data_IF_150172754631
#
_entry.id   IF_150172754631
#
_cell.length_a   1.000
_cell.length_b   1.000
_cell.length_c   1.000
_cell.angle_alpha   90.00
_cell.angle_beta   90.00
_cell.angle_gamma   90.00
#
_symmetry.space_group_name_H-M   'P 1'
#
loop_
_entity.id
_entity.type
_entity.pdbx_description
1 polymer ?
#
# COMPACT_ATOMS: atom_id res chain seq x y z
N UNK A 1 -21.59 -7.44 11.12
CA UNK A 1 -21.46 -6.25 9.80
C UNK A 1 -20.84 -6.71 8.39
N UNK A 2 -21.26 -6.42 7.51
CA UNK A 2 -20.98 -6.49 6.31
C UNK A 2 -20.18 -5.43 5.21
N UNK A 3 -19.14 -5.94 4.44
CA UNK A 3 -18.67 -4.66 3.87
C UNK A 3 -18.97 -4.93 1.88
N UNK A 4 -19.25 -4.05 1.08
CA UNK A 4 -19.60 -4.05 0.43
C UNK A 4 -18.39 -3.36 -0.51
N UNK A 5 -18.37 -3.90 -2.04
CA UNK A 5 -17.58 -3.30 -3.13
C UNK A 5 -18.35 -2.51 -3.58
N UNK A 6 -18.35 -1.31 -4.23
CA UNK A 6 -18.88 -0.67 -6.04
C UNK A 6 -18.35 -0.90 -6.76
N UNK A 7 -18.13 -2.07 -7.43
CA UNK A 7 -17.96 -2.73 -8.13
C UNK A 7 -18.50 -3.87 -8.38
N UNK A 8 -18.64 -4.69 -9.55
CA UNK A 8 -18.83 -6.28 -9.88
C UNK A 8 -17.57 -6.91 -9.89
N UNK A 9 -17.63 -8.04 -9.67
CA UNK A 9 -16.47 -8.94 -10.34
C UNK A 9 -16.03 -8.60 -12.01
N UNK A 10 -16.95 -8.97 -12.54
CA UNK A 10 -16.66 -8.27 -14.29
C UNK A 10 -16.17 -6.83 -14.40
N UNK A 11 -16.33 -5.93 -13.71
CA UNK A 11 -15.95 -4.07 -14.31
C UNK A 11 -14.91 -4.54 -13.48
N UNK A 12 -13.95 -5.14 -12.60
CA UNK A 12 -12.74 -5.21 -12.10
C UNK A 12 -12.05 -3.71 -11.59
N UNK A 13 -11.40 -3.45 -12.11
CA UNK A 13 -10.44 -1.87 -11.95
C UNK A 13 -11.21 -0.96 -12.71
N UNK A 14 -12.13 -1.08 -13.57
CA UNK A 14 -12.80 -0.40 -14.77
C UNK A 14 -13.90 0.17 -14.31
N UNK A 15 -14.31 1.77 -14.80
CA UNK A 15 -14.57 2.60 -13.73
C UNK A 15 -14.82 3.26 -12.97
N UNK A 16 -15.83 3.53 -12.26
CA UNK A 16 -16.02 4.22 -10.93
C UNK A 16 -16.52 3.13 -9.91
N UNK A 17 -16.34 3.10 -8.84
CA UNK A 17 -16.89 2.53 -7.65
C UNK A 17 -18.14 3.21 -7.89
N UNK A 18 -19.34 2.62 -7.38
CA UNK A 18 -20.79 2.91 -7.59
C UNK A 18 -21.19 3.07 -5.75
N UNK A 19 -20.75 4.38 -5.54
CA UNK A 19 -21.63 4.72 -3.67
C UNK A 19 -22.57 4.68 -3.30
N UNK A 20 -23.25 5.10 -4.85
CA UNK A 20 -24.86 5.05 -4.46
C UNK A 20 -25.63 3.91 -3.76
N UNK A 21 -25.00 3.21 -4.99
CA UNK A 21 -25.53 1.21 -4.15
C UNK A 21 -25.15 0.66 -3.27
N UNK A 22 -23.83 1.12 -2.62
CA UNK A 22 -23.30 1.07 -1.27
C UNK A 22 -23.50 1.75 -0.39
N UNK A 23 -24.21 3.24 -0.49
CA UNK A 23 -24.90 3.99 0.38
C UNK A 23 -26.87 3.41 0.21
N UNK A 24 -27.48 2.91 -0.86
CA UNK A 24 -28.81 2.01 -0.60
C UNK A 24 -28.92 0.65 0.28
N UNK A 25 -27.74 0.15 -0.43
CA UNK A 25 -27.41 -1.26 0.79
C UNK A 25 -27.34 -0.81 2.53
N UNK A 26 -26.22 0.46 2.63
CA UNK A 26 -26.54 0.10 4.28
C UNK A 26 -27.62 1.10 4.53
N UNK A 27 -28.61 2.02 4.19
CA UNK A 27 -30.15 1.75 4.31
C UNK A 27 -30.69 1.36 4.42
N UNK A 28 -30.54 -0.35 3.43
CA UNK A 28 -31.86 -0.84 3.81
C UNK A 28 -31.40 -2.26 4.46
N UNK A 29 -30.43 -2.28 5.53
CA UNK A 29 -30.27 -3.39 6.57
C UNK A 29 -29.82 -2.38 8.25
N UNK A 30 -29.91 -3.28 8.89
CA UNK A 30 -29.81 -2.59 10.62
C UNK A 30 -28.11 -3.27 11.12
N UNK A 31 -27.23 -3.87 10.08
CA UNK A 31 -26.27 -4.00 10.66
C UNK A 31 -25.15 -2.99 10.14
N UNK A 32 -24.12 -2.78 10.74
CA UNK A 32 -22.76 -2.00 10.11
C UNK A 32 -22.23 -2.01 8.60
N UNK A 33 -22.62 -1.09 7.95
CA UNK A 33 -21.58 -1.71 6.38
C UNK A 33 -20.62 -0.76 6.60
N UNK A 34 -19.69 -1.44 5.89
CA UNK A 34 -18.39 -0.83 5.28
C UNK A 34 -18.30 -0.86 3.94
N UNK A 35 -18.05 -0.09 3.35
CA UNK A 35 -18.34 0.65 1.82
C UNK A 35 -16.54 0.38 1.25
N UNK A 36 -16.86 -0.06 0.55
CA UNK A 36 -15.14 -0.22 -0.49
C UNK A 36 -15.08 0.50 -1.92
N UNK A 37 -13.81 1.04 -2.49
CA UNK A 37 -13.79 1.62 -3.92
C UNK A 37 -13.18 2.94 -3.76
N UNK A 38 -12.23 3.27 -4.61
CA UNK A 38 -11.97 4.33 -5.13
C UNK A 38 -11.23 5.68 -4.05
N UNK A 39 -11.30 5.04 -2.83
CA UNK A 39 -10.39 6.00 -2.01
C UNK A 39 -8.94 5.94 -2.44
N UNK A 40 -8.19 6.68 -2.59
CA UNK A 40 -7.16 6.63 -2.99
C UNK A 40 -6.24 8.14 -2.11
N UNK A 41 -7.52 9.40 -1.72
CA UNK A 41 -7.09 10.08 -1.07
C UNK A 41 -7.38 10.52 0.53
N UNK A 42 -6.60 11.13 1.53
CA UNK A 42 -7.20 11.12 2.90
C UNK A 42 -8.41 12.10 3.00
N UNK A 43 -8.78 13.10 1.92
CA UNK A 43 -10.28 13.62 1.64
C UNK A 43 -11.09 12.84 1.67
N UNK A 44 -11.61 11.99 0.46
CA UNK A 44 -12.20 11.03 0.05
C UNK A 44 -12.77 9.62 1.19
N UNK A 45 -11.73 9.75 2.12
CA UNK A 45 -11.99 8.98 3.39
C UNK A 45 -13.22 9.48 3.98
N UNK A 46 -13.24 10.89 4.26
CA UNK A 46 -14.23 11.44 5.23
C UNK A 46 -15.41 11.84 4.18
N UNK A 47 -15.34 12.24 2.98
CA UNK A 47 -15.94 12.28 2.20
C UNK A 47 -17.11 11.12 1.75
N UNK A 48 -17.06 10.03 1.91
CA UNK A 48 -17.32 8.66 1.48
C UNK A 48 -17.99 8.58 3.00
N UNK A 49 -17.33 9.11 3.98
CA UNK A 49 -18.22 8.86 5.40
C UNK A 49 -19.43 9.69 5.60
N UNK A 50 -19.34 11.12 4.94
CA UNK A 50 -20.47 11.94 5.59
C UNK A 50 -21.20 11.91 4.51
N UNK A 51 -21.27 11.41 2.61
CA UNK A 51 -22.20 11.25 2.04
C UNK A 51 -23.05 9.98 1.66
N UNK A 52 -22.14 9.16 2.59
CA UNK A 52 -22.70 7.92 2.57
C UNK A 52 -23.53 7.26 4.13
N UNK A 53 -24.28 6.59 3.56
CA UNK A 53 -25.14 5.96 5.24
C UNK A 53 -24.15 4.45 5.91
N UNK A 54 -22.65 4.52 5.36
CA UNK A 54 -21.83 3.60 5.63
C UNK A 54 -21.44 4.05 7.04
N UNK A 55 -20.80 2.77 7.77
CA UNK A 55 -20.14 2.68 9.23
C UNK A 55 -18.69 2.85 9.46
N UNK A 56 -18.26 2.99 7.91
CA UNK A 56 -16.65 3.06 8.00
C UNK A 56 -16.14 2.89 6.25
N UNK A 57 -15.17 3.43 5.81
CA UNK A 57 -14.86 3.05 4.52
C UNK A 57 -13.54 1.85 4.73
N UNK A 58 -13.04 0.98 3.74
CA UNK A 58 -12.38 0.30 3.42
C UNK A 58 -11.24 0.81 2.22
N UNK A 59 -9.99 0.83 2.78
CA UNK A 59 -9.00 1.45 1.87
C UNK A 59 -8.37 0.25 1.15
N UNK A 60 -7.66 0.04 0.38
CA UNK A 60 -7.16 -0.83 -0.88
C UNK A 60 -5.86 -0.04 -1.52
N UNK A 61 -5.82 -0.04 -2.72
CA UNK A 61 -4.81 0.41 -3.10
C UNK A 61 -4.39 1.90 -2.86
N UNK A 62 -5.51 2.91 -2.12
CA UNK A 62 -4.91 4.07 -1.50
C UNK A 62 -3.63 4.05 -0.62
N UNK A 63 -4.44 2.61 0.61
CA UNK A 63 -2.98 2.43 2.07
C UNK A 63 -1.43 1.43 1.17
N UNK A 64 -1.69 1.19 -0.06
CA UNK A 64 -0.47 0.67 -0.76
C UNK A 64 0.34 1.90 -1.25
N UNK A 65 -0.60 3.02 -1.74
CA UNK A 65 0.51 4.23 -2.11
C UNK A 65 1.04 5.37 -1.42
N UNK A 66 0.35 5.05 0.15
CA UNK A 66 0.21 6.14 0.86
C UNK A 66 -0.41 5.10 2.36
N UNK A 67 0.51 4.69 3.02
CA UNK A 67 0.25 3.60 3.83
C UNK A 67 -0.30 4.75 5.47
N UNK A 68 0.09 6.19 5.30
CA UNK A 68 -0.34 7.14 6.35
C UNK A 68 -1.73 7.96 5.66
N UNK A 69 -2.57 7.47 4.68
CA UNK A 69 -4.22 7.81 4.70
C UNK A 69 -4.92 8.15 5.38
N UNK A 70 -4.99 7.31 6.48
CA UNK A 70 -5.52 7.05 7.85
C UNK A 70 -5.59 7.86 8.92
N UNK A 71 -4.24 8.28 9.51
CA UNK A 71 -3.89 9.13 10.00
C UNK A 71 -3.74 10.43 9.50
N UNK A 72 -3.47 10.55 8.11
CA UNK A 72 -3.52 12.17 7.42
C UNK A 72 -5.25 12.25 7.50
N UNK A 73 -6.31 11.49 7.05
CA UNK A 73 -8.08 11.73 7.30
C UNK A 73 -8.45 12.00 8.54
N UNK A 74 -7.70 11.40 9.93
CA UNK A 74 -7.75 11.67 11.11
C UNK A 74 -7.17 12.93 11.36
N UNK A 75 -5.91 13.87 10.68
CA UNK A 75 -5.78 14.89 11.04
C UNK A 75 -7.02 15.82 10.01
N UNK A 76 -7.51 15.48 8.83
CA UNK A 76 -8.60 16.21 8.31
C UNK A 76 -9.51 16.38 9.24
N UNK A 77 -9.50 15.54 9.73
CA UNK A 77 -10.90 15.23 10.32
C UNK A 77 -11.51 16.04 11.81
N UNK A 78 -9.73 16.17 12.39
CA UNK A 78 -9.67 16.97 13.30
C UNK A 78 -9.71 18.53 13.55
N UNK A 79 -9.98 19.12 11.91
CA UNK A 79 -9.67 20.38 11.16
C UNK A 79 -7.95 21.03 11.12
N UNK A 80 -7.37 19.93 11.06
CA UNK A 80 -5.88 20.05 11.03
C UNK A 80 -5.56 20.15 9.20
N UNK A 81 -3.98 20.62 9.18
CA UNK A 81 -3.90 19.79 7.49
C UNK A 81 -3.15 18.55 7.57
N UNK A 82 -3.36 17.66 6.41
CA UNK A 82 -3.28 16.75 6.58
C UNK A 82 -1.12 16.89 6.75
N UNK A 83 -0.93 15.48 7.89
CA UNK A 83 0.39 15.30 7.94
C UNK A 83 0.97 15.59 6.42
N UNK A 84 2.27 16.44 6.54
CA UNK A 84 2.93 15.91 5.62
C UNK A 84 4.18 14.42 5.63
N UNK A 85 4.18 13.97 5.11
CA UNK A 85 5.19 12.78 4.80
C UNK A 85 6.40 13.02 4.12
N UNK A 86 7.96 12.96 4.25
CA UNK A 86 8.67 13.69 3.59
C UNK A 86 9.47 12.34 3.17
N UNK A 87 10.22 12.60 2.33
CA UNK A 87 11.14 11.41 1.03
C UNK A 87 11.50 10.80 2.12
N UNK A 88 12.59 11.22 3.17
CA UNK A 88 13.20 10.16 4.31
C UNK A 88 12.18 9.16 5.03
N UNK A 89 10.95 9.64 5.22
CA UNK A 89 9.83 9.24 6.02
C UNK A 89 9.49 7.95 5.03
N UNK A 90 9.25 7.98 3.54
CA UNK A 90 9.08 6.72 3.23
C UNK A 90 10.19 6.43 2.78
N UNK A 91 11.35 6.24 2.76
CA UNK A 91 12.86 5.48 2.63
C UNK A 91 12.63 4.55 3.97
N UNK A 92 12.98 5.31 5.58
CA UNK A 92 12.40 4.33 6.36
C UNK A 92 11.00 3.47 6.67
N UNK A 93 10.07 3.84 5.99
CA UNK A 93 8.91 3.00 6.07
C UNK A 93 9.19 1.68 5.08
N UNK A 94 9.99 1.88 3.62
CA UNK A 94 10.17 0.58 3.25
C UNK A 94 11.36 -0.10 3.43
N UNK A 95 12.32 -0.03 4.50
CA UNK A 95 13.55 -0.18 4.76
C UNK A 95 12.49 -0.74 6.78
N UNK A 96 12.01 -0.55 7.04
CA UNK A 96 11.19 -1.19 8.52
C UNK A 96 10.24 -2.35 7.67
N UNK A 97 9.27 -2.12 6.75
CA UNK A 97 8.45 -3.09 5.93
C UNK A 97 9.63 -3.80 5.04
N UNK A 98 10.58 -4.56 5.12
CA UNK A 98 11.70 -5.01 4.53
C UNK A 98 12.25 -5.90 5.69
N UNK A 99 12.05 -5.29 7.07
CA UNK A 99 12.88 -6.15 7.76
C UNK A 99 11.30 -6.95 8.68
N UNK A 100 10.63 -6.05 8.78
CA UNK A 100 8.94 -6.80 8.95
C UNK A 100 9.18 -7.98 8.14
N UNK A 101 9.70 -7.80 6.54
CA UNK A 101 9.09 -9.34 5.93
C UNK A 101 10.18 -10.28 6.48
N UNK A 102 11.37 -10.09 6.71
CA UNK A 102 12.45 -10.76 7.11
C UNK A 102 12.28 -11.36 8.18
N UNK A 103 11.75 -10.93 9.17
CA UNK A 103 11.42 -11.18 10.89
C UNK A 103 9.73 -12.34 10.68
N UNK A 104 9.14 -11.94 9.82
CA UNK A 104 8.04 -12.86 9.95
C UNK A 104 8.85 -14.29 9.99
N UNK A 105 8.27 -15.08 10.98
CA UNK A 105 8.33 -16.25 10.90
C UNK A 105 7.50 -16.86 9.57
N UNK A 106 7.97 -17.97 9.64
CA UNK A 106 7.12 -19.01 8.52
C UNK A 106 6.09 -19.78 8.75
N UNK A 107 4.65 -19.07 9.29
CA UNK A 107 3.85 -19.40 9.90
C UNK A 107 2.50 -18.76 8.86
N UNK A 108 2.64 -18.97 7.29
CA UNK A 108 1.30 -18.09 6.95
C UNK A 108 0.19 -19.29 6.78
N UNK A 109 -0.64 -19.18 7.57
CA UNK A 109 -1.86 -19.94 7.28
C UNK A 109 -2.70 -20.26 6.15
N UNK A 110 -2.43 -21.42 6.28
CA UNK A 110 -3.31 -22.24 4.84
C UNK A 110 -4.33 -21.31 4.39
N UNK A 111 -4.26 -20.69 3.49
CA UNK A 111 -5.40 -20.27 2.53
C UNK A 111 -4.78 -19.10 1.65
N UNK A 112 -3.75 -18.26 1.56
CA UNK A 112 -3.31 -17.47 0.86
C UNK A 112 -2.50 -18.57 -0.06
N UNK A 113 -2.74 -17.84 -1.49
CA UNK A 113 -2.26 -18.27 -3.29
C UNK A 113 -0.83 -18.45 -3.29
N UNK A 114 0.07 -17.99 -2.25
CA UNK A 114 1.41 -18.36 -2.23
C UNK A 114 1.88 -18.81 -1.22
N UNK A 115 1.93 -19.89 -1.99
CA UNK A 115 2.79 -21.19 -0.71
C UNK A 115 4.42 -20.55 -0.85
N UNK A 116 5.09 -20.55 -0.06
CA UNK A 116 6.71 -20.73 0.14
C UNK A 116 6.92 -22.31 -0.31
N UNK A 117 7.56 -22.93 -1.33
CA UNK A 117 7.75 -24.23 -1.35
C UNK A 117 8.50 -24.39 -0.11
N UNK A 118 7.97 -25.20 0.92
CA UNK A 118 8.09 -25.99 1.98
C UNK A 118 9.08 -27.46 2.02
N UNK A 119 10.32 -27.23 1.46
CA UNK A 119 11.16 -28.12 1.38
C UNK A 119 12.25 -27.85 0.94
N UNK A 120 13.49 -28.05 2.74
CA UNK A 120 15.10 -27.97 2.81
C UNK A 120 15.62 -26.87 3.03
N UNK A 121 16.29 -27.20 4.08
CA UNK A 121 17.10 -25.73 5.12
C UNK A 121 17.25 -24.91 4.12
N UNK A 122 18.46 -25.58 3.16
CA UNK A 122 18.79 -24.01 2.13
C UNK A 122 17.97 -23.68 0.80
N UNK A 123 17.33 -24.58 0.52
CA UNK A 123 16.26 -24.04 -0.58
C UNK A 123 15.06 -22.86 0.42
N UNK A 124 15.14 -22.49 1.26
CA UNK A 124 14.61 -21.92 2.09
C UNK A 124 14.71 -20.69 2.03
N UNK A 125 16.20 -20.27 2.43
CA UNK A 125 16.79 -18.71 2.44
C UNK A 125 16.72 -18.10 1.08
N UNK A 126 17.62 -18.45 0.10
CA UNK A 126 16.61 -18.05 -1.60
C UNK A 126 15.74 -17.85 -1.94
N UNK A 127 14.58 -18.78 -1.40
CA UNK A 127 13.57 -18.98 -1.34
C UNK A 127 12.52 -18.00 -1.18
N UNK A 128 12.95 -17.66 0.42
CA UNK A 128 12.29 -15.96 1.11
C UNK A 128 12.91 -15.15 0.62
N UNK A 129 14.62 -14.61 0.38
CA UNK A 129 14.92 -13.39 -0.34
C UNK A 129 13.72 -13.17 -1.36
N UNK A 130 13.75 -14.17 -2.21
CA UNK A 130 13.38 -14.16 -3.61
C UNK A 130 11.77 -13.74 -3.50
N UNK A 131 11.05 -14.24 -2.82
CA UNK A 131 9.64 -13.61 -2.16
C UNK A 131 9.94 -12.20 -1.69
N UNK A 132 10.61 -12.03 -0.52
CA UNK A 132 10.91 -10.61 0.22
C UNK A 132 10.67 -9.72 -1.21
N UNK A 133 12.46 -9.51 -1.74
CA UNK A 133 12.28 -8.68 -3.14
C UNK A 133 10.89 -8.92 -3.96
N UNK A 134 10.84 -10.01 -4.24
CA UNK A 134 9.15 -10.10 -5.29
C UNK A 134 7.86 -8.82 -4.43
N UNK A 135 7.82 -8.83 -3.25
CA UNK A 135 6.81 -7.96 -2.37
C UNK A 135 7.20 -6.68 -2.54
N UNK A 136 8.10 -6.31 -2.29
CA UNK A 136 9.05 -4.70 -2.45
C UNK A 136 9.04 -4.47 -3.54
N UNK A 137 9.10 -5.68 -5.18
CA UNK A 137 9.07 -4.93 -6.41
C UNK A 137 7.36 -4.63 -6.78
N UNK A 138 6.48 -5.54 -5.80
CA UNK A 138 5.40 -4.91 -6.39
C UNK A 138 4.81 -3.78 -5.58
N UNK A 139 5.51 -3.57 -4.19
CA UNK A 139 4.65 -2.27 -3.40
C UNK A 139 5.54 -1.33 -4.02
N UNK A 140 6.80 -1.09 -4.09
CA UNK A 140 7.41 -0.30 -5.33
C UNK A 140 6.49 0.76 -6.22
N UNK A 141 6.07 -0.20 -6.91
CA UNK A 141 5.04 -0.07 -8.41
C UNK A 141 4.24 1.39 -7.73
N UNK A 142 3.52 1.12 -6.61
CA UNK A 142 2.66 1.59 -5.91
C UNK A 142 2.97 2.83 -5.40
N UNK A 143 4.14 2.61 -4.26
CA UNK A 143 4.86 3.35 -3.30
C UNK A 143 5.42 4.45 -3.99
N UNK A 144 6.33 4.37 -5.46
CA UNK A 144 6.65 5.56 -5.99
C UNK A 144 5.82 6.23 -7.18
N UNK A 145 4.93 5.68 -7.30
CA UNK A 145 3.84 6.58 -8.15
C UNK A 145 3.77 8.02 -7.64
N UNK A 146 4.23 9.19 -8.90
CA UNK A 146 4.65 10.10 -8.58
C UNK A 146 5.70 10.92 -7.72
N UNK A 147 6.46 9.94 -7.41
CA UNK A 147 8.10 10.16 -6.73
C UNK A 147 8.66 11.02 -8.12
N UNK A 148 9.38 11.68 -7.89
CA UNK A 148 10.31 12.34 -8.74
C UNK A 148 11.43 11.35 -8.83
N UNK A 149 11.87 11.01 -10.37
CA UNK A 149 12.75 9.47 -10.40
C UNK A 149 12.58 7.93 -10.19
N UNK A 150 11.32 8.28 -9.56
CA UNK A 150 10.29 6.88 -9.05
C UNK A 150 10.49 6.15 -10.25
N UNK A 151 10.41 6.11 -11.84
CA UNK A 151 10.36 5.03 -12.38
C UNK A 151 12.00 4.57 -13.00
N UNK A 152 13.02 5.28 -12.36
CA UNK A 152 14.37 4.65 -12.13
C UNK A 152 14.58 4.16 -10.83
N UNK A 153 14.23 4.42 -9.61
CA UNK A 153 13.84 3.65 -8.50
C UNK A 153 13.16 2.14 -8.91
N UNK A 154 12.44 2.38 -9.45
CA UNK A 154 11.32 1.01 -9.67
C UNK A 154 12.51 -0.17 -10.84
N UNK A 155 13.04 0.55 -11.78
CA UNK A 155 14.31 -0.32 -12.75
C UNK A 155 15.16 -0.62 -11.73
N UNK A 156 15.65 -0.19 -10.94
CA UNK A 156 16.81 -0.53 -9.81
C UNK A 156 16.05 -1.70 -9.29
N UNK A 157 15.07 -1.61 -8.11
CA UNK A 157 14.12 -2.35 -7.85
C UNK A 157 14.56 -3.92 -8.38
N UNK A 158 13.45 -3.39 -9.72
CA UNK A 158 13.61 -5.15 -10.66
C UNK A 158 14.85 -5.32 -11.34
N UNK A 159 16.06 -4.85 -10.72
CA UNK A 159 17.11 -5.89 -11.15
C UNK A 159 18.03 -6.27 -10.14
N UNK A 160 17.44 -5.86 -8.48
CA UNK A 160 18.22 -6.65 -7.50
C UNK A 160 18.05 -7.95 -7.77
N UNK A 161 19.06 -8.66 -6.85
CA UNK A 161 19.01 -10.00 -6.86
C UNK A 161 19.43 -10.58 -5.16
N UNK A 162 19.78 -9.23 -4.44
CA UNK A 162 20.02 -9.67 -2.91
C UNK A 162 19.16 -8.66 -2.19
N UNK A 163 19.10 -9.31 -0.92
CA UNK A 163 18.23 -8.64 0.40
C UNK A 163 19.09 -7.13 0.09
N UNK A 164 20.75 -6.66 0.50
CA UNK A 164 21.72 -6.38 0.46
C UNK A 164 22.16 -5.89 -0.45
N UNK A 165 21.47 -5.53 -1.73
CA UNK A 165 21.28 -4.70 -2.99
C UNK A 165 19.98 -3.93 -2.81
N UNK A 166 19.11 -4.75 -2.60
CA UNK A 166 17.28 -4.16 -2.56
C UNK A 166 17.84 -2.83 -1.26
N UNK A 167 18.29 -2.88 0.01
CA UNK A 167 18.47 -2.63 1.09
C UNK A 167 19.07 -0.88 0.80
N UNK A 168 20.32 -1.16 -0.21
CA UNK A 168 20.98 -0.51 -0.33
C UNK A 168 20.25 0.42 -1.56
N UNK A 169 20.08 0.36 -2.61
CA UNK A 169 19.21 0.84 -3.73
C UNK A 169 17.90 1.32 -3.11
N UNK A 170 17.14 1.42 -1.56
CA UNK A 170 16.21 2.42 -1.04
C UNK A 170 17.35 3.25 -0.21
N UNK A 171 17.93 2.87 0.25
CA UNK A 171 18.65 3.85 1.09
C UNK A 171 19.22 4.72 0.71
N UNK A 172 20.15 4.28 -0.93
CA UNK A 172 20.50 5.48 -1.19
C UNK A 172 19.76 6.50 -2.48
N UNK A 173 18.50 5.97 -2.91
CA UNK A 173 17.23 6.40 -3.41
C UNK A 173 16.97 7.86 -2.48
N UNK A 174 16.36 7.45 -0.97
CA UNK A 174 15.79 8.03 -0.14
C UNK A 174 16.16 8.81 1.15
N UNK A 175 17.51 8.26 1.51
CA UNK A 175 18.47 8.65 2.44
C UNK A 175 19.80 9.02 2.23
N UNK A 176 20.21 9.19 1.00
CA UNK A 176 21.16 9.97 0.85
C UNK A 176 20.73 11.51 -0.10
N UNK A 177 21.39 12.27 0.50
CA UNK A 177 21.53 13.18 0.04
C UNK A 177 21.64 13.76 -1.61
N UNK A 178 20.76 13.51 -2.82
CA UNK A 178 21.25 14.01 -3.94
C UNK A 178 21.43 15.28 -3.75
N UNK A 179 23.02 15.40 -4.52
CA UNK A 179 23.67 16.78 -4.55
C UNK A 179 22.74 17.13 -6.35
N UNK A 180 21.96 18.08 -5.71
CA UNK A 180 21.09 18.89 -6.37
C UNK A 180 21.60 20.03 -7.13
N UNK A 181 22.75 19.69 -7.03
CA UNK A 181 23.82 21.04 -7.73
C UNK A 181 23.97 20.13 -9.08
N UNK A 182 23.64 20.20 -9.85
CA UNK A 182 24.20 20.06 -11.70
C UNK A 182 22.78 19.79 -11.95
N UNK A 183 22.05 20.88 -12.49
CA UNK A 183 21.24 21.38 -13.21
C UNK A 183 21.15 22.94 -13.99
N UNK A 184 22.44 23.11 -14.18
CA UNK A 184 22.37 24.20 -15.09
C UNK A 184 21.93 24.22 -16.55
#
# INVERSE_FOLDING_TARGET
AITVHGRTAKQSYSGRSDWGLISDVARSVDIPVFGSGDCVEPAQLLERLSESAVSGVLVGRGALRNPWIFAQAADLSAGNAARQVTFEKKGHFLLDYLDLLLGEGVGEAEGFRHRLPLTGETATARGRDRWVINKLRALGAWYTKGCENGSHLRKEINAVESIADLRRTIHTFFLEPIDRCTAV
#
